data_IF_401678408354
#
_entry.id   IF_401678408354
#
_cell.length_a   1.000
_cell.length_b   1.000
_cell.length_c   1.000
_cell.angle_alpha   90.00
_cell.angle_beta   90.00
_cell.angle_gamma   90.00
#
_symmetry.space_group_name_H-M   'P 1'
#
loop_
_entity.id
_entity.type
_entity.pdbx_description
1 polymer ?
#
# COMPACT_ATOMS: atom_id res chain seq x y z
N UNK A 1 -7.70 9.16 21.92
CA UNK A 1 -7.86 9.74 20.81
C UNK A 1 -7.33 9.61 19.76
N UNK A 2 -6.10 9.11 19.73
CA UNK A 2 -5.64 8.24 18.15
C UNK A 2 -5.64 6.98 18.38
N UNK A 3 -5.93 6.06 19.59
CA UNK A 3 -6.15 4.83 18.89
C UNK A 3 -7.87 4.71 18.96
N UNK A 4 -8.35 5.39 19.39
CA UNK A 4 -10.01 5.23 19.14
C UNK A 4 -10.54 5.77 17.48
N UNK A 5 -9.73 6.18 16.78
CA UNK A 5 -10.12 6.38 15.42
C UNK A 5 -9.51 5.67 15.11
N UNK A 6 -8.62 4.35 15.48
CA UNK A 6 -8.11 3.25 14.84
C UNK A 6 -9.25 2.37 14.86
N UNK A 7 -9.88 2.37 16.09
CA UNK A 7 -11.09 0.81 17.00
C UNK A 7 -12.18 1.42 15.68
N UNK A 8 -12.51 3.06 15.60
CA UNK A 8 -13.61 2.96 14.49
C UNK A 8 -13.71 3.21 13.14
N UNK A 9 -12.16 3.02 12.46
CA UNK A 9 -12.00 2.15 11.26
C UNK A 9 -12.22 0.75 11.04
N UNK A 10 -11.88 0.24 12.14
CA UNK A 10 -12.04 -1.14 12.39
C UNK A 10 -13.60 -1.75 11.64
N UNK A 11 -14.85 -0.53 12.29
CA UNK A 11 -16.50 -0.79 12.45
C UNK A 11 -17.23 0.20 11.68
N UNK A 12 -16.41 0.94 10.85
CA UNK A 12 -17.23 2.07 10.28
C UNK A 12 -17.71 1.04 8.72
N UNK A 13 -17.03 0.22 8.11
CA UNK A 13 -18.44 -0.27 7.03
C UNK A 13 -18.54 -1.27 7.62
N UNK A 14 -19.95 -0.77 8.27
CA UNK A 14 -20.88 -1.92 9.03
C UNK A 14 -21.50 -2.86 7.43
N UNK A 15 -22.01 -2.28 6.58
CA UNK A 15 -22.65 -2.81 5.63
C UNK A 15 -21.52 -4.41 4.95
N UNK A 16 -20.34 -4.29 5.04
CA UNK A 16 -19.32 -5.66 4.41
C UNK A 16 -18.74 -5.78 5.91
N UNK A 17 -18.99 -5.40 6.87
CA UNK A 17 -18.12 -5.86 7.77
C UNK A 17 -16.34 -5.91 8.19
N UNK A 18 -15.89 -4.79 7.59
CA UNK A 18 -14.48 -5.03 7.21
C UNK A 18 -14.16 -3.68 7.72
N UNK A 19 -13.13 -3.77 8.08
CA UNK A 19 -11.88 -2.56 8.36
C UNK A 19 -11.71 -1.48 6.94
N UNK A 20 -11.41 -0.81 7.46
CA UNK A 20 -10.97 0.49 6.72
C UNK A 20 -9.39 1.09 6.97
N UNK A 21 -8.74 0.31 6.78
CA UNK A 21 -6.97 0.70 7.15
C UNK A 21 -6.00 1.24 6.23
N UNK A 22 -6.55 1.56 4.98
CA UNK A 22 -5.81 1.60 4.14
C UNK A 22 -4.48 2.75 4.41
N UNK A 23 -4.81 4.19 5.46
CA UNK A 23 -3.55 4.38 6.47
C UNK A 23 -2.55 3.71 6.48
N UNK A 24 -2.57 2.74 7.22
CA UNK A 24 -1.92 1.23 7.44
C UNK A 24 -0.83 1.39 6.78
N UNK A 25 -1.01 1.53 5.69
CA UNK A 25 0.04 1.10 4.32
C UNK A 25 1.01 2.09 4.35
N UNK A 26 0.53 3.15 4.96
CA UNK A 26 1.78 4.21 4.83
C UNK A 26 2.26 4.74 5.84
N UNK A 27 2.22 3.49 7.25
CA UNK A 27 2.60 4.09 8.37
C UNK A 27 3.78 3.56 8.77
N UNK A 28 4.90 4.41 9.74
CA UNK A 28 6.37 4.01 9.98
C UNK A 28 6.35 2.80 10.21
N UNK A 29 7.34 1.84 10.20
CA UNK A 29 7.89 0.67 10.82
C UNK A 29 7.43 0.60 12.25
N UNK A 30 7.72 1.34 12.78
CA UNK A 30 7.72 1.33 14.82
C UNK A 30 6.32 2.00 14.95
N UNK A 31 5.03 2.35 14.18
CA UNK A 31 3.60 2.83 14.13
C UNK A 31 3.25 1.69 15.14
N UNK A 32 2.25 1.80 15.62
CA UNK A 32 1.41 0.95 16.88
C UNK A 32 -0.24 1.71 16.22
N UNK A 33 -0.56 0.75 15.40
CA UNK A 33 -2.12 0.62 14.58
C UNK A 33 -2.70 -0.95 15.08
N UNK A 34 -3.69 -0.95 16.49
CA UNK A 34 -3.66 -1.97 17.18
C UNK A 34 -5.43 -1.91 16.93
N UNK A 35 -6.45 -1.64 15.88
CA UNK A 35 -7.89 -1.84 15.19
C UNK A 35 -8.58 -2.87 16.22
N UNK A 36 -8.37 -4.25 16.35
CA UNK A 36 -8.46 -5.17 17.21
C UNK A 36 -7.78 -5.96 18.33
N UNK A 37 -6.52 -4.72 18.88
CA UNK A 37 -6.06 -4.79 19.78
C UNK A 37 -4.00 -5.63 19.34
N UNK A 38 -4.34 -6.34 18.08
CA UNK A 38 -3.12 -6.59 16.90
C UNK A 38 -2.70 -5.94 16.09
N UNK A 39 -1.37 -5.41 16.27
CA UNK A 39 -0.64 -4.87 15.69
C UNK A 39 -0.47 -5.00 13.95
N UNK A 40 -0.95 -4.26 13.29
CA UNK A 40 -1.18 -4.37 11.54
C UNK A 40 -0.19 -4.06 11.03
N UNK A 41 0.62 -3.75 11.53
CA UNK A 41 2.28 -2.78 10.96
C UNK A 41 2.87 -3.63 10.59
N UNK A 42 3.54 -4.60 11.22
CA UNK A 42 4.74 -5.66 10.79
C UNK A 42 4.21 -6.47 9.65
N UNK A 43 2.92 -7.01 9.40
CA UNK A 43 2.19 -7.65 8.19
C UNK A 43 2.70 -6.81 7.10
N UNK A 44 2.23 -5.36 7.38
CA UNK A 44 2.31 -4.45 5.50
C UNK A 44 3.64 -3.98 5.35
N UNK A 45 4.53 -4.24 5.90
CA UNK A 45 5.95 -4.20 6.04
C UNK A 45 6.52 -5.63 5.42
N UNK A 46 6.18 -6.89 5.72
CA UNK A 46 6.50 -8.20 5.63
C UNK A 46 5.84 -8.56 4.51
N UNK A 47 6.11 -7.61 3.01
CA UNK A 47 5.66 -8.31 1.53
C UNK A 47 6.46 -8.70 0.97
N UNK A 48 6.30 -9.84 0.29
CA UNK A 48 7.50 -10.29 -0.33
C UNK A 48 7.75 -12.53 -0.36
N UNK A 49 8.10 -12.68 -1.19
CA UNK A 49 8.16 -14.17 -0.76
C UNK A 49 9.95 -14.06 -1.18
N UNK A 50 10.42 -13.93 -1.70
CA UNK A 50 12.27 -14.74 -1.57
C UNK A 50 13.27 -13.49 -1.37
N UNK A 51 12.47 -12.33 -1.03
CA UNK A 51 13.67 -11.79 -0.52
C UNK A 51 14.63 -10.11 -1.46
N UNK A 52 14.57 -11.04 -3.05
CA UNK A 52 14.98 -10.35 -3.72
C UNK A 52 14.50 -9.01 -4.25
N UNK A 53 14.94 -8.08 -5.28
CA UNK A 53 14.30 -7.21 -5.78
C UNK A 53 13.84 -7.49 -6.63
N UNK A 54 12.32 -6.99 -6.76
CA UNK A 54 11.85 -7.42 -7.90
C UNK A 54 12.16 -6.84 -9.31
N UNK A 55 11.99 -6.92 -10.75
CA UNK A 55 12.80 -5.90 -11.67
C UNK A 55 12.06 -6.00 -12.61
N UNK A 56 10.91 -6.58 -13.01
CA UNK A 56 9.44 -6.32 -14.13
C UNK A 56 8.33 -6.79 -13.27
N UNK A 57 7.66 -6.16 -13.77
CA UNK A 57 6.00 -5.74 -13.07
C UNK A 57 5.45 -6.09 -13.86
N UNK A 58 4.39 -6.66 -14.02
CA UNK A 58 3.06 -6.63 -14.93
C UNK A 58 1.72 -6.56 -14.11
N UNK A 59 1.27 -5.24 -14.51
CA UNK A 59 -0.26 -4.52 -13.98
C UNK A 59 -1.10 -5.20 -14.21
N UNK A 60 -1.81 -6.14 -13.83
CA UNK A 60 -3.10 -7.05 -14.57
C UNK A 60 -4.26 -6.80 -13.84
N UNK A 61 -5.13 -5.69 -14.14
CA UNK A 61 -6.62 -5.58 -12.99
C UNK A 61 -7.61 -4.69 -13.60
N UNK A 62 -8.96 -4.53 -13.50
CA UNK A 62 -9.77 -3.58 -13.41
C UNK A 62 -10.09 -2.72 -12.29
N UNK A 63 -10.42 -1.59 -12.65
CA UNK A 63 -10.61 0.02 -11.25
C UNK A 63 -9.51 -0.14 -10.88
N UNK A 64 -9.78 0.13 -9.15
CA UNK A 64 -8.69 -0.01 -8.26
C UNK A 64 -7.01 -0.61 -8.59
N UNK A 65 -7.73 -1.76 -8.80
CA UNK A 65 -6.66 -2.55 -9.03
C UNK A 65 -5.72 -2.01 -9.89
N UNK A 66 -6.06 -1.35 -11.44
CA UNK A 66 -5.00 -0.82 -12.42
C UNK A 66 -4.90 0.92 -12.60
N UNK A 67 -6.03 1.45 -11.73
CA UNK A 67 -5.85 2.60 -12.12
C UNK A 67 -5.45 3.71 -11.48
N UNK A 68 -4.70 2.70 -10.03
CA UNK A 68 -3.60 3.40 -8.76
C UNK A 68 -2.46 3.42 -9.69
N UNK A 69 -2.09 2.11 -10.26
CA UNK A 69 -0.54 1.84 -10.90
C UNK A 69 -0.61 2.90 -11.79
N UNK A 70 -1.18 3.09 -12.98
CA UNK A 70 -1.45 3.47 -14.07
C UNK A 70 -1.38 5.37 -13.72
N UNK A 71 -1.98 5.73 -12.66
CA UNK A 71 -1.95 7.03 -12.28
C UNK A 71 -0.71 7.53 -11.57
N UNK A 72 -0.30 6.59 -11.02
CA UNK A 72 1.25 6.74 -10.37
C UNK A 72 2.22 7.01 -11.01
N UNK A 73 2.08 6.16 -11.79
CA UNK A 73 3.49 5.52 -13.08
C UNK A 73 3.00 7.23 -13.98
N UNK A 74 1.96 7.31 -14.58
CA UNK A 74 1.69 8.33 -15.97
C UNK A 74 2.39 9.71 -14.72
N UNK A 75 2.13 9.84 -13.50
CA UNK A 75 2.17 11.27 -12.64
C UNK A 75 3.76 11.53 -12.80
N UNK A 76 4.63 10.46 -12.50
CA UNK A 76 6.13 10.79 -12.21
C UNK A 76 6.72 10.35 -13.43
N UNK A 77 6.47 10.18 -14.53
CA UNK A 77 7.48 9.83 -15.70
C UNK A 77 8.08 10.61 -16.25
N UNK A 78 7.95 12.31 -15.48
CA UNK A 78 8.83 13.03 -15.65
C UNK A 78 9.69 13.53 -14.64
N UNK A 79 9.46 13.06 -13.48
CA UNK A 79 10.45 13.30 -11.83
C UNK A 79 11.33 12.43 -12.30
N UNK A 80 12.21 13.35 -12.14
CA UNK A 80 13.96 12.81 -12.10
C UNK A 80 14.56 11.81 -11.18
N UNK A 81 13.52 12.04 -10.14
CA UNK A 81 14.03 11.43 -8.99
C UNK A 81 13.79 9.85 -9.36
N UNK A 82 12.52 9.60 -9.21
CA UNK A 82 11.68 8.60 -10.21
C UNK A 82 12.23 8.21 -11.20
N UNK A 83 12.55 8.64 -12.71
CA UNK A 83 13.35 8.10 -13.66
C UNK A 83 14.72 7.53 -13.03
N UNK A 84 15.48 8.14 -12.36
CA UNK A 84 16.78 7.26 -11.96
C UNK A 84 16.52 6.27 -10.91
N UNK A 85 15.53 5.95 -9.92
CA UNK A 85 14.88 5.08 -9.43
C UNK A 85 14.40 4.21 -10.20
N UNK A 86 14.20 4.33 -11.36
CA UNK A 86 13.93 3.24 -12.52
C UNK A 86 14.38 2.20 -13.50
N UNK A 87 16.23 2.76 -13.31
CA UNK A 87 16.94 2.33 -14.47
C UNK A 87 17.05 0.59 -13.87
N UNK A 88 16.83 -0.09 -14.95
CA UNK A 88 17.02 -1.97 -14.64
C UNK A 88 15.88 -2.28 -14.02
N UNK A 89 14.70 -1.25 -14.43
CA UNK A 89 13.35 -2.11 -14.00
C UNK A 89 12.17 -1.89 -15.37
N UNK A 90 11.56 -2.75 -15.24
CA UNK A 90 10.34 -2.03 -16.28
C UNK A 90 9.05 -2.87 -16.11
N UNK A 91 7.64 -2.08 -15.97
CA UNK A 91 6.63 -1.89 -16.28
C UNK A 91 5.59 -1.93 -17.36
N UNK A 92 4.79 -2.92 -17.18
CA UNK A 92 4.00 -2.98 -18.27
C UNK A 92 2.58 -2.92 -17.67
N UNK A 93 1.89 -1.69 -17.93
CA UNK A 93 0.42 -1.40 -17.57
C UNK A 93 -0.36 -2.13 -18.67
#
# INVERSE_FOLDING_TARGET
MVSDLFKWLAQINSTENRSVLHVALRAPKDALIKPDGKNVVPEVWNVGAIGKPLKDVIAIGIGGSFLGPLFVHTALQTDPQALESTKGHQLRL
#
